data_IF_740408782261
#
_entry.id   IF_740408782261
#
_cell.length_a   1.000
_cell.length_b   1.000
_cell.length_c   1.000
_cell.angle_alpha   90.00
_cell.angle_beta   90.00
_cell.angle_gamma   90.00
#
_symmetry.space_group_name_H-M   'P 1'
#
loop_
_entity.id
_entity.type
_entity.pdbx_description
1 polymer ?
#
# COMPACT_ATOMS: atom_id res chain seq x y z
N UNK A 1 6.78 -25.00 -2.62
CA UNK A 1 6.24 -23.25 -2.43
C UNK A 1 6.03 -22.24 -1.41
N UNK A 2 6.92 -21.22 -1.81
CA UNK A 2 7.64 -20.55 -0.35
C UNK A 2 6.49 -19.50 -0.77
N UNK A 3 5.67 -18.77 -1.36
CA UNK A 3 4.90 -17.59 -1.59
C UNK A 3 3.30 -17.85 0.01
N UNK A 4 3.02 -19.12 -0.39
CA UNK A 4 1.45 -19.07 0.39
C UNK A 4 2.12 -18.90 1.89
N UNK A 5 3.32 -19.61 2.22
CA UNK A 5 3.40 -19.57 4.10
C UNK A 5 3.93 -18.02 4.27
N UNK A 6 4.87 -17.29 3.14
CA UNK A 6 5.05 -15.39 3.28
C UNK A 6 3.30 -14.65 3.59
N UNK A 7 2.86 -15.30 2.49
CA UNK A 7 1.00 -14.63 3.43
C UNK A 7 0.53 -15.01 4.22
N UNK A 8 0.58 -16.17 4.72
CA UNK A 8 0.23 -16.67 5.93
C UNK A 8 1.06 -16.10 7.23
N UNK A 9 1.99 -15.84 6.64
CA UNK A 9 3.17 -14.85 7.71
C UNK A 9 2.24 -13.29 7.99
N UNK A 10 2.10 -12.84 7.10
CA UNK A 10 1.69 -11.41 6.82
C UNK A 10 0.49 -11.07 7.39
N UNK A 11 -0.71 -12.34 7.17
CA UNK A 11 -1.96 -12.45 7.56
C UNK A 11 -1.75 -12.46 9.16
N UNK A 12 -1.13 -13.40 9.79
CA UNK A 12 -1.04 -13.78 11.09
C UNK A 12 -0.51 -12.51 11.65
N UNK A 13 0.39 -11.56 11.45
CA UNK A 13 1.02 -10.25 11.82
C UNK A 13 0.18 -9.02 11.67
N UNK A 14 -1.20 -9.24 11.02
CA UNK A 14 -2.09 -8.33 10.97
C UNK A 14 -3.09 -8.42 11.87
N UNK A 15 -3.46 -10.08 12.10
CA UNK A 15 -4.40 -10.38 12.88
C UNK A 15 -3.74 -9.94 14.68
N UNK A 16 -2.17 -10.26 14.62
CA UNK A 16 -1.79 -9.76 16.28
C UNK A 16 -1.90 -8.36 16.17
N UNK A 17 -1.75 -7.23 15.16
CA UNK A 17 -1.65 -5.94 15.00
C UNK A 17 -2.81 -5.56 15.63
N UNK A 18 -3.97 -6.34 15.04
CA UNK A 18 -5.03 -5.42 15.17
C UNK A 18 -5.49 -5.36 16.90
N UNK A 19 -5.24 -7.17 17.10
CA UNK A 19 -5.84 -7.19 18.61
C UNK A 19 -4.78 -6.03 19.49
N UNK A 20 -3.30 -6.53 19.18
CA UNK A 20 -2.33 -5.04 19.99
C UNK A 20 -3.47 -3.78 20.03
N UNK A 21 -3.71 -3.06 18.35
CA UNK A 21 -3.80 -1.81 18.85
C UNK A 21 -5.73 -1.52 19.14
N UNK A 22 -5.99 -2.10 18.97
CA UNK A 22 -7.76 -2.46 19.87
C UNK A 22 -7.72 -2.66 21.11
N UNK A 23 -6.65 -3.60 21.63
CA UNK A 23 -6.48 -4.47 23.07
C UNK A 23 -8.13 -5.18 23.37
N UNK A 24 -8.09 -5.98 21.99
CA UNK A 24 -9.24 -7.20 22.11
C UNK A 24 -8.48 -8.62 23.18
N UNK A 25 -9.68 -9.22 23.35
CA UNK A 25 -9.90 -10.23 24.53
C UNK A 25 -10.48 -11.06 23.31
N UNK A 26 -9.96 -11.51 22.56
CA UNK A 26 -10.76 -13.01 21.62
C UNK A 26 -11.43 -13.83 22.96
N UNK A 27 -10.70 -13.99 23.33
CA UNK A 27 -11.76 -14.52 24.82
C UNK A 27 -13.25 -14.03 25.07
N UNK A 28 -13.42 -12.81 24.84
CA UNK A 28 -15.06 -12.48 24.88
C UNK A 28 -15.81 -12.50 23.64
N UNK A 29 -16.96 -13.06 23.32
CA UNK A 29 -17.78 -12.76 22.29
C UNK A 29 -18.11 -11.75 21.47
N UNK A 30 -18.21 -10.54 22.30
CA UNK A 30 -18.90 -8.94 21.14
C UNK A 30 -16.91 -8.63 20.75
N UNK A 31 -16.00 -9.01 21.17
CA UNK A 31 -14.35 -8.54 21.16
C UNK A 31 -14.34 -9.03 19.93
N UNK A 32 -14.89 -10.32 19.86
CA UNK A 32 -14.14 -11.13 18.90
C UNK A 32 -14.83 -11.06 17.50
N UNK A 33 -16.29 -10.72 17.43
CA UNK A 33 -17.39 -10.63 16.67
C UNK A 33 -16.60 -9.15 16.26
N UNK A 34 -15.64 -8.09 16.79
CA UNK A 34 -15.43 -6.79 16.35
C UNK A 34 -14.30 -6.85 15.63
N UNK A 35 -13.30 -7.60 16.36
CA UNK A 35 -12.21 -8.48 15.72
C UNK A 35 -12.71 -8.98 14.29
N UNK A 36 -13.28 -9.69 14.12
CA UNK A 36 -13.85 -10.02 12.63
C UNK A 36 -13.71 -8.92 11.93
N UNK A 37 -14.83 -7.87 12.44
CA UNK A 37 -14.93 -6.77 11.67
C UNK A 37 -13.59 -6.07 10.50
N UNK A 38 -13.00 -5.90 12.09
CA UNK A 38 -11.35 -5.24 11.61
C UNK A 38 -10.69 -5.84 10.86
N UNK A 39 -10.71 -6.99 11.11
CA UNK A 39 -9.77 -8.52 10.21
C UNK A 39 -10.17 -8.06 9.17
N UNK A 40 -11.50 -8.48 8.57
CA UNK A 40 -11.98 -8.42 6.83
C UNK A 40 -11.63 -6.95 6.74
N UNK A 41 -11.88 -5.56 7.11
CA UNK A 41 -11.59 -4.36 6.66
C UNK A 41 -10.07 -4.60 6.55
N UNK A 42 -9.22 -4.64 7.05
CA UNK A 42 -7.93 -4.62 6.56
C UNK A 42 -7.33 -5.62 5.71
N UNK A 43 -7.79 -6.82 5.78
CA UNK A 43 -7.34 -7.62 4.67
C UNK A 43 -8.01 -6.85 3.69
N UNK A 44 -9.83 -6.52 3.27
CA UNK A 44 -9.57 -5.76 2.18
C UNK A 44 -9.08 -4.72 1.56
N UNK A 45 -8.51 -3.64 2.54
CA UNK A 45 -7.83 -2.53 2.52
C UNK A 45 -6.28 -2.88 1.91
N UNK A 46 -6.10 -4.15 2.50
CA UNK A 46 -4.54 -4.04 1.76
C UNK A 46 -4.45 -4.74 0.43
N UNK A 47 -5.79 -5.55 -0.01
CA UNK A 47 -5.65 -6.15 -1.35
C UNK A 47 -6.05 -4.55 -2.09
N UNK A 48 -7.02 -4.03 -1.73
CA UNK A 48 -7.26 -2.63 -2.60
C UNK A 48 -5.88 -2.06 -2.60
N UNK A 49 -5.00 -1.46 -1.79
CA UNK A 49 -4.24 -0.92 -1.94
C UNK A 49 -2.78 -1.56 -2.55
N UNK A 50 -2.52 -2.92 -2.41
CA UNK A 50 -2.13 -3.57 -2.81
C UNK A 50 -2.30 -3.47 -4.33
N UNK A 51 -3.22 -3.75 -4.87
CA UNK A 51 -3.76 -3.44 -6.48
C UNK A 51 -3.11 -2.34 -7.02
N UNK A 52 -3.40 -1.03 -6.47
CA UNK A 52 -3.73 0.55 -6.61
C UNK A 52 -1.55 0.41 -7.14
N UNK A 53 -0.83 0.11 -5.70
CA UNK A 53 0.67 0.21 -5.84
C UNK A 53 1.03 -0.90 -7.16
N UNK A 54 1.09 -1.86 -7.13
CA UNK A 54 0.81 -2.91 -8.01
C UNK A 54 0.47 -2.11 -9.25
N UNK A 55 -0.02 -1.72 -9.33
CA UNK A 55 -1.44 -1.23 -10.71
C UNK A 55 0.13 -0.13 -11.23
N UNK A 56 0.28 1.09 -10.63
CA UNK A 56 1.28 2.02 -10.41
C UNK A 56 2.63 1.87 -11.10
N UNK A 57 3.24 0.33 -10.11
CA UNK A 57 4.43 0.04 -10.33
C UNK A 57 4.17 -0.49 -11.89
N UNK A 58 3.45 -1.71 -12.72
CA UNK A 58 3.51 -1.88 -13.65
C UNK A 58 2.82 -1.39 -15.20
N UNK A 59 2.46 0.08 -14.74
CA UNK A 59 1.51 0.54 -15.57
C UNK A 59 2.91 1.98 -15.87
N UNK A 60 4.03 1.75 -15.17
CA UNK A 60 5.39 2.82 -14.95
C UNK A 60 4.64 4.21 -14.87
N UNK A 61 3.77 4.53 -14.13
CA UNK A 61 2.98 6.26 -13.70
C UNK A 61 4.15 6.63 -13.31
N UNK A 62 5.40 6.09 -12.42
CA UNK A 62 5.90 6.68 -12.17
C UNK A 62 7.37 6.99 -12.95
N UNK A 63 7.57 6.70 -13.87
CA UNK A 63 8.32 6.90 -14.47
C UNK A 63 8.08 8.22 -15.53
N UNK A 64 8.83 9.04 -15.40
CA UNK A 64 8.50 10.56 -16.68
C UNK A 64 7.56 10.57 -17.69
N UNK A 65 7.30 11.25 -18.14
CA UNK A 65 6.39 10.70 -19.37
C UNK A 65 7.32 11.53 -20.37
N UNK A 66 7.57 10.67 -21.55
CA UNK A 66 8.34 12.03 -22.49
C UNK A 66 7.79 13.10 -22.82
N UNK A 67 6.92 13.52 -22.53
CA UNK A 67 6.43 14.62 -22.84
C UNK A 67 6.56 16.11 -21.70
N UNK A 68 7.21 15.35 -21.21
CA UNK A 68 8.12 16.64 -19.81
C UNK A 68 9.67 16.65 -20.14
N UNK A 69 10.12 16.08 -21.20
CA UNK A 69 11.29 16.54 -21.97
C UNK A 69 10.79 18.09 -22.58
N UNK A 70 10.98 19.00 -21.95
CA UNK A 70 10.87 20.06 -22.41
C UNK A 70 12.38 20.18 -23.60
N UNK A 71 12.01 20.46 -24.80
CA UNK A 71 13.07 20.13 -25.88
C UNK A 71 13.31 22.04 -25.85
N UNK A 72 14.30 22.28 -24.76
CA UNK A 72 14.32 23.69 -24.85
C UNK A 72 14.90 24.62 -24.08
N UNK A 73 16.17 23.94 -23.12
CA UNK A 73 17.05 24.62 -21.91
C UNK A 73 17.94 25.28 -23.13
N UNK A 74 17.46 26.07 -24.12
CA UNK A 74 18.85 26.83 -24.80
C UNK A 74 18.48 28.12 -24.29
N UNK A 75 19.57 28.07 -23.13
CA UNK A 75 19.47 29.51 -22.04
C UNK A 75 19.60 30.21 -22.98
N UNK A 76 18.88 31.22 -23.63
CA UNK A 76 18.76 32.27 -23.56
C UNK A 76 19.64 33.21 -22.64
N UNK A 77 20.82 33.50 -23.08
CA UNK A 77 21.18 34.55 -21.67
C UNK A 77 21.58 35.90 -22.52
N UNK A 78 20.88 36.60 -21.65
CA UNK A 78 20.75 38.36 -22.00
C UNK A 78 22.23 39.03 -22.39
N UNK A 79 22.27 39.00 -23.59
CA UNK A 79 23.85 39.38 -23.94
C UNK A 79 23.40 41.55 -23.48
N UNK A 80 23.81 41.67 -22.43
CA UNK A 80 24.05 43.02 -22.13
C UNK A 80 24.64 43.94 -23.14
N UNK A 81 24.03 44.65 -23.26
CA UNK A 81 24.34 46.12 -24.11
C UNK A 81 25.51 47.19 -23.69
#
# INVERSE_FOLDING_TARGET
MKVPIIILKLLFLGALFIVANHNLHLGIDVEREQFFGYYMSWVSNLFSQGVDVTAYVIKFEWLPNEQNIVPGSDLNFPVDS
#
